data_IF_909889088784
#
_entry.id   IF_909889088784
#
_cell.length_a   1.000
_cell.length_b   1.000
_cell.length_c   1.000
_cell.angle_alpha   90.00
_cell.angle_beta   90.00
_cell.angle_gamma   90.00
#
_symmetry.space_group_name_H-M   'P 1'
#
loop_
_entity.id
_entity.type
_entity.pdbx_description
1 polymer ?
#
# COMPACT_ATOMS: atom_id res chain seq x y z
N UNK A 1 23.56 6.58 8.84
CA UNK A 1 22.24 5.44 9.31
C UNK A 1 21.37 5.85 9.53
N UNK A 2 20.23 6.38 9.02
CA UNK A 2 19.01 6.69 9.01
C UNK A 2 18.26 5.41 9.26
N UNK A 3 17.59 4.93 10.57
CA UNK A 3 16.64 4.02 10.90
C UNK A 3 15.82 4.22 9.43
N UNK A 4 15.59 2.82 8.72
CA UNK A 4 14.56 3.17 7.11
C UNK A 4 13.06 2.83 7.41
N UNK A 5 12.44 3.43 8.76
CA UNK A 5 11.36 3.15 9.25
C UNK A 5 10.77 3.78 7.97
N UNK A 6 9.58 2.97 7.11
CA UNK A 6 9.01 3.96 6.05
C UNK A 6 7.75 4.38 6.57
N UNK A 7 7.81 5.48 6.22
CA UNK A 7 7.02 7.27 6.83
C UNK A 7 5.77 6.83 5.83
N UNK A 8 5.03 5.68 5.71
CA UNK A 8 3.88 5.87 4.78
C UNK A 8 2.92 7.11 4.35
N UNK A 9 2.80 8.17 4.85
CA UNK A 9 2.08 9.03 4.86
C UNK A 9 3.07 10.20 3.47
N UNK A 10 4.41 9.67 3.43
CA UNK A 10 5.56 10.98 3.15
C UNK A 10 5.69 10.02 2.21
N UNK A 11 6.14 8.97 1.95
CA UNK A 11 7.06 8.12 1.55
C UNK A 11 6.36 8.36 -0.35
N UNK A 12 7.46 9.33 -1.32
CA UNK A 12 7.44 8.99 -2.56
C UNK A 12 7.16 7.25 -3.27
N UNK A 13 6.27 7.82 -4.38
CA UNK A 13 6.21 6.27 -5.29
C UNK A 13 7.71 5.55 -5.27
N UNK A 14 8.75 6.49 -5.59
CA UNK A 14 10.00 6.02 -5.58
C UNK A 14 10.59 4.86 -4.83
N UNK A 15 10.53 5.68 -3.42
CA UNK A 15 10.45 5.37 -2.20
C UNK A 15 9.63 3.87 -2.01
N UNK A 16 8.19 4.30 -1.99
CA UNK A 16 7.57 2.85 -1.93
C UNK A 16 7.71 1.69 -2.55
N UNK A 17 8.05 1.66 -4.38
CA UNK A 17 8.53 0.65 -5.14
C UNK A 17 9.84 0.28 -4.58
N UNK A 18 10.72 1.08 -3.69
CA UNK A 18 12.33 0.28 -3.56
C UNK A 18 11.78 -0.55 -2.27
N UNK A 19 11.25 -0.20 -1.28
CA UNK A 19 10.22 -0.91 -0.14
C UNK A 19 9.18 -2.22 -0.48
N UNK A 20 9.13 -2.21 -1.58
CA UNK A 20 8.16 -3.29 -2.47
C UNK A 20 9.13 -4.26 -2.80
N UNK A 21 10.30 -3.96 -3.90
CA UNK A 21 11.45 -4.62 -4.41
C UNK A 21 12.32 -4.96 -3.45
N UNK A 22 12.50 -4.55 -2.38
CA UNK A 22 13.63 -5.02 -1.11
C UNK A 22 12.58 -5.47 -0.31
N UNK A 23 11.35 -5.88 -0.36
CA UNK A 23 10.18 -6.72 0.94
C UNK A 23 10.61 -6.35 2.21
N UNK A 24 10.65 -4.92 1.96
CA UNK A 24 10.42 -3.98 3.36
C UNK A 24 8.94 -4.23 3.37
N UNK A 25 8.19 -3.72 2.91
CA UNK A 25 6.52 -4.00 2.89
C UNK A 25 5.70 -4.94 1.58
N UNK A 26 5.12 -5.31 1.55
CA UNK A 26 4.06 -5.77 0.31
C UNK A 26 2.89 -5.43 0.48
N UNK A 27 2.41 -5.15 -1.23
CA UNK A 27 0.98 -4.61 -1.86
C UNK A 27 -0.07 -4.98 -0.73
N UNK A 28 -0.07 -6.16 0.10
CA UNK A 28 -1.00 -6.29 1.39
C UNK A 28 -0.58 -5.59 2.31
N UNK A 29 0.40 -4.79 2.66
CA UNK A 29 0.35 -4.55 3.87
C UNK A 29 0.05 -2.84 3.89
N UNK A 30 0.89 -2.43 2.47
CA UNK A 30 0.13 -1.37 2.05
C UNK A 30 -1.31 -1.18 2.15
N UNK A 31 -2.34 -1.93 1.71
CA UNK A 31 -3.23 -1.84 1.23
C UNK A 31 -4.11 -1.80 2.58
N UNK A 32 -3.49 -2.93 3.71
CA UNK A 32 -4.03 -2.92 4.76
C UNK A 32 -3.67 -0.93 5.99
N UNK A 33 -2.41 -0.96 5.57
CA UNK A 33 -2.29 0.36 6.10
C UNK A 33 -3.37 1.82 5.83
N UNK A 34 -3.12 1.72 4.65
CA UNK A 34 -4.49 2.75 4.11
C UNK A 34 -5.83 2.30 4.10
N UNK A 35 -6.48 1.09 4.51
CA UNK A 35 -7.23 0.71 5.26
C UNK A 35 -7.62 1.33 6.67
N UNK A 36 -6.74 1.18 6.86
CA UNK A 36 -6.41 1.49 8.57
C UNK A 36 -6.66 3.14 8.25
N UNK A 37 -5.93 4.01 7.65
CA UNK A 37 -6.60 5.30 7.61
C UNK A 37 -7.71 5.78 7.55
N UNK A 38 -8.16 4.96 6.18
CA UNK A 38 -9.31 5.48 5.28
C UNK A 38 -10.28 5.20 7.10
N UNK A 39 -9.76 3.96 7.46
CA UNK A 39 -11.74 3.75 8.66
C UNK A 39 -11.32 4.78 9.58
N UNK A 40 -9.81 5.40 9.94
CA UNK A 40 -9.89 6.41 11.15
C UNK A 40 -9.92 7.68 10.93
N UNK A 41 -9.94 8.51 9.67
CA UNK A 41 -10.01 9.76 8.98
C UNK A 41 -11.37 9.55 8.26
N UNK A 42 -11.79 8.43 7.76
CA UNK A 42 -12.45 8.88 6.90
C UNK A 42 -14.16 8.40 7.14
N UNK A 43 -13.78 7.38 7.68
CA UNK A 43 -15.38 6.86 8.25
C UNK A 43 -15.62 6.87 10.02
N UNK A 44 -14.45 7.12 10.79
CA UNK A 44 -14.53 7.65 11.92
C UNK A 44 -13.79 9.04 12.36
N UNK A 45 -13.44 9.58 13.35
CA UNK A 45 -12.82 10.47 13.50
C UNK A 45 -13.34 11.73 13.13
N UNK A 46 -12.58 12.63 12.21
CA UNK A 46 -12.96 13.87 11.43
C UNK A 46 -14.05 13.46 10.39
N UNK A 47 -14.26 12.41 9.91
CA UNK A 47 -14.85 11.66 9.01
C UNK A 47 -15.16 12.60 7.70
N UNK A 48 -13.99 12.55 6.95
CA UNK A 48 -13.55 12.79 5.50
C UNK A 48 -15.25 12.52 4.51
N UNK A 49 -15.59 11.44 4.48
CA UNK A 49 -16.50 10.79 3.49
C UNK A 49 -16.08 11.11 2.08
N UNK A 50 -14.48 10.59 1.75
CA UNK A 50 -13.99 10.74 0.89
C UNK A 50 -14.33 9.60 0.53
N UNK A 51 -13.93 8.08 0.70
CA UNK A 51 -14.30 7.18 0.40
C UNK A 51 -15.52 6.27 0.28
N UNK A 52 -16.62 6.48 -0.56
CA UNK A 52 -18.17 5.87 -0.61
C UNK A 52 -18.04 4.78 -0.61
N UNK A 53 -16.99 3.82 -1.57
CA UNK A 53 -16.98 2.37 -1.62
C UNK A 53 -15.74 1.73 -1.65
N UNK A 54 -15.65 0.97 -1.01
CA UNK A 54 -14.18 0.06 -1.03
C UNK A 54 -14.27 -1.21 -1.97
N UNK A 55 -13.52 -1.40 -2.82
CA UNK A 55 -13.08 -2.38 -3.45
C UNK A 55 -13.03 -3.64 -3.01
N UNK A 56 -14.12 -4.72 -3.22
CA UNK A 56 -14.11 -5.58 -2.52
C UNK A 56 -13.11 -6.93 -2.57
N UNK A 57 -12.20 -6.72 -4.00
CA UNK A 57 -10.84 -7.23 -4.25
C UNK A 57 -9.83 -7.11 -4.52
N UNK A 58 -9.51 -5.95 -3.44
CA UNK A 58 -8.61 -4.76 -2.92
C UNK A 58 -7.33 -6.00 -2.44
N UNK A 59 -7.44 -6.83 -1.55
CA UNK A 59 -6.67 -7.74 -0.52
C UNK A 59 -6.47 -9.12 -2.14
N UNK A 60 -6.90 -9.70 -3.18
CA UNK A 60 -6.58 -10.45 -4.03
C UNK A 60 -5.90 -9.66 -5.04
N UNK A 61 -6.15 -8.78 -5.48
CA UNK A 61 -5.17 -7.69 -6.10
C UNK A 61 -3.65 -7.30 -5.63
N UNK A 62 -3.79 -7.14 -4.17
CA UNK A 62 -2.60 -6.65 -3.72
C UNK A 62 -1.94 -8.50 -3.75
N UNK A 63 -2.34 -9.19 -3.26
CA UNK A 63 -1.42 -10.20 -3.08
C UNK A 63 -1.24 -11.28 -4.53
N UNK A 64 -2.10 -10.61 -5.58
CA UNK A 64 -1.53 -10.99 -7.12
C UNK A 64 -0.18 -10.31 -7.26
N UNK A 65 -0.29 -8.76 -7.00
CA UNK A 65 0.83 -8.34 -7.48
C UNK A 65 2.18 -8.31 -6.53
N UNK A 66 1.90 -8.94 -5.24
CA UNK A 66 3.16 -9.81 -4.47
C UNK A 66 3.54 -10.73 -4.98
N UNK A 67 2.90 -12.00 -5.52
CA UNK A 67 2.78 -12.71 -6.88
C UNK A 67 3.91 -12.41 -7.12
N UNK A 68 3.48 -11.56 -8.51
CA UNK A 68 4.50 -11.04 -9.87
C UNK A 68 5.23 -10.13 -9.32
N UNK A 69 5.46 -10.06 -8.11
CA UNK A 69 7.07 -9.03 -8.00
C UNK A 69 8.06 -10.09 -7.30
N UNK A 70 7.20 -11.02 -6.41
CA UNK A 70 8.01 -12.49 -6.79
C UNK A 70 8.75 -13.69 -7.17
N UNK A 71 7.86 -13.40 -7.99
CA UNK A 71 8.37 -13.61 -9.45
C UNK A 71 8.89 -13.38 -10.41
N UNK A 72 9.97 -12.02 -10.35
CA UNK A 72 9.83 -11.14 -10.77
C UNK A 72 9.34 -10.72 -12.30
N UNK A 73 8.09 -10.96 -12.41
CA UNK A 73 7.22 -10.80 -13.56
C UNK A 73 6.13 -9.28 -13.12
N UNK A 74 6.90 -8.46 -12.96
CA UNK A 74 6.25 -7.16 -13.02
C UNK A 74 5.78 -5.98 -13.81
N UNK A 75 4.86 -6.07 -13.74
CA UNK A 75 4.15 -5.07 -15.00
C UNK A 75 4.57 -3.83 -15.03
N UNK A 76 4.86 -3.17 -14.00
CA UNK A 76 5.55 -1.67 -14.62
C UNK A 76 6.36 -0.98 -13.26
N UNK A 77 6.53 0.15 -13.38
CA UNK A 77 6.65 1.09 -12.15
C UNK A 77 5.45 1.27 -11.21
N UNK A 78 4.54 0.91 -11.22
CA UNK A 78 3.52 1.01 -10.52
C UNK A 78 2.41 -0.29 -10.05
N UNK A 79 3.37 -1.37 -10.46
CA UNK A 79 2.69 -2.73 -10.55
C UNK A 79 2.99 -3.10 -8.38
#
# INVERSE_FOLDING_TARGET
MTDASLHLVEATIDQLRRALDDGTVTSVELVGAYLRRIGHFDRHGISLNAVPVLNPDMFEEAAASDRRRRNGAVLGPLD
#
